data_IF_520405191757
#
_entry.id   IF_520405191757
#
_cell.length_a   1.000
_cell.length_b   1.000
_cell.length_c   1.000
_cell.angle_alpha   90.00
_cell.angle_beta   90.00
_cell.angle_gamma   90.00
#
_symmetry.space_group_name_H-M   'P 1'
#
loop_
_entity.id
_entity.type
_entity.pdbx_description
1 polymer ?
#
# COMPACT_ATOMS: atom_id res chain seq x y z
N UNK A 1 19.18 1.75 -6.42
CA UNK A 1 17.81 3.34 -6.85
C UNK A 1 17.74 3.43 -5.42
N UNK A 2 17.05 3.43 -4.65
CA UNK A 2 16.60 3.80 -3.15
C UNK A 2 17.56 4.71 -2.78
N UNK A 3 18.84 4.36 -2.56
CA UNK A 3 20.44 4.62 -1.88
C UNK A 3 20.51 5.85 -2.76
N UNK A 4 20.20 6.61 -3.51
CA UNK A 4 20.55 7.44 -3.92
C UNK A 4 19.14 8.61 -4.47
N UNK A 5 18.20 8.05 -3.85
CA UNK A 5 16.49 8.92 -4.22
C UNK A 5 17.01 10.08 -3.66
N UNK A 6 17.75 10.62 -2.74
CA UNK A 6 17.71 12.23 -2.25
C UNK A 6 18.14 12.86 -2.79
N UNK A 7 19.52 12.59 -4.23
CA UNK A 7 20.46 13.40 -5.06
C UNK A 7 19.53 13.65 -6.06
N UNK A 8 18.70 12.59 -6.31
CA UNK A 8 18.42 12.56 -8.03
C UNK A 8 16.66 13.74 -7.08
N UNK A 9 16.01 13.27 -6.98
CA UNK A 9 14.61 13.78 -5.99
C UNK A 9 14.71 14.44 -4.69
N UNK A 10 15.90 15.50 -4.68
CA UNK A 10 15.56 16.47 -3.14
C UNK A 10 14.36 16.50 -2.86
N UNK A 11 13.09 16.95 -3.30
CA UNK A 11 11.87 17.60 -2.98
C UNK A 11 11.12 15.98 -3.05
N UNK A 12 10.05 16.20 -1.82
CA UNK A 12 9.50 15.09 -1.59
C UNK A 12 10.37 13.46 -2.12
N UNK A 13 11.39 13.17 -1.48
CA UNK A 13 12.29 12.04 -1.75
C UNK A 13 11.31 10.77 -1.56
N UNK A 14 11.21 9.49 -2.88
CA UNK A 14 10.65 8.56 -2.46
C UNK A 14 10.92 7.48 -1.52
N UNK A 15 10.95 6.80 -0.57
CA UNK A 15 11.37 6.17 0.96
C UNK A 15 11.24 4.84 0.27
N UNK A 16 10.24 4.56 -0.60
CA UNK A 16 9.85 2.79 -1.26
C UNK A 16 10.33 3.07 -2.48
N UNK A 17 10.29 1.36 -3.31
CA UNK A 17 10.66 1.53 -4.85
C UNK A 17 9.12 2.01 -5.20
N UNK A 18 8.20 1.54 -4.88
CA UNK A 18 6.85 1.86 -5.93
C UNK A 18 6.76 3.61 -5.93
N UNK A 19 7.01 4.16 -4.70
CA UNK A 19 6.95 5.33 -4.70
C UNK A 19 7.93 5.94 -5.43
N UNK A 20 9.32 5.45 -5.78
CA UNK A 20 10.23 6.07 -7.05
C UNK A 20 9.87 5.90 -8.15
N UNK A 21 9.40 4.79 -8.38
CA UNK A 21 8.85 4.29 -9.71
C UNK A 21 7.51 5.98 -10.20
N UNK A 22 6.26 5.91 -8.85
CA UNK A 22 5.62 6.93 -9.94
C UNK A 22 6.46 8.60 -9.92
N UNK A 23 7.12 8.77 -8.91
CA UNK A 23 8.06 9.93 -9.14
C UNK A 23 8.49 9.64 -10.53
N UNK A 24 9.18 8.67 -10.82
CA UNK A 24 10.30 8.51 -12.69
C UNK A 24 8.71 9.30 -13.61
N UNK A 25 7.95 8.04 -13.38
CA UNK A 25 6.75 8.45 -13.93
C UNK A 25 6.36 10.35 -14.63
N UNK A 26 5.84 10.74 -13.21
CA UNK A 26 5.63 11.36 -13.16
C UNK A 26 6.75 12.66 -13.81
N UNK A 27 7.98 12.63 -13.41
CA UNK A 27 8.76 13.81 -13.54
C UNK A 27 9.34 13.54 -15.37
N UNK A 28 9.01 12.93 -15.91
CA UNK A 28 9.34 12.29 -17.27
C UNK A 28 8.27 13.06 -17.75
N UNK A 29 6.54 13.05 -17.38
CA UNK A 29 5.78 14.00 -17.63
C UNK A 29 5.39 15.53 -17.52
N UNK A 30 5.95 15.82 -16.28
CA UNK A 30 5.75 16.79 -15.68
C UNK A 30 7.51 17.51 -15.22
N UNK A 31 8.48 17.61 -15.81
CA UNK A 31 9.38 18.02 -15.19
C UNK A 31 9.75 19.20 -14.65
N UNK A 32 8.26 20.31 -15.16
CA UNK A 32 8.96 21.79 -14.42
C UNK A 32 8.25 21.52 -12.55
N UNK A 33 9.77 22.31 -11.98
CA UNK A 33 9.72 22.20 -10.52
C UNK A 33 8.26 22.87 -10.03
N UNK A 34 7.92 23.72 -10.56
CA UNK A 34 5.84 24.10 -10.13
C UNK A 34 5.42 22.95 -10.14
N UNK A 35 5.48 22.18 -11.08
CA UNK A 35 4.25 20.85 -10.77
C UNK A 35 4.89 20.03 -9.33
N UNK A 36 6.30 19.68 -9.46
CA UNK A 36 6.57 18.85 -8.13
C UNK A 36 5.93 19.62 -7.23
N UNK A 37 6.34 21.21 -7.09
CA UNK A 37 5.27 21.40 -5.49
C UNK A 37 3.74 21.46 -5.34
N UNK A 38 3.25 20.92 -6.52
CA UNK A 38 1.59 20.54 -6.37
C UNK A 38 1.28 19.35 -5.78
N UNK A 39 2.28 18.21 -5.51
CA UNK A 39 2.02 17.38 -5.02
C UNK A 39 2.25 17.17 -3.61
N UNK A 40 1.36 16.66 -2.64
CA UNK A 40 1.65 17.37 -1.50
C UNK A 40 2.25 15.99 -0.68
N UNK A 41 3.38 15.98 0.09
CA UNK A 41 4.42 15.47 0.47
C UNK A 41 3.76 14.56 1.84
N UNK A 42 4.96 13.30 2.16
CA UNK A 42 4.41 12.62 3.18
C UNK A 42 3.24 11.34 3.22
N UNK A 43 3.07 11.17 4.69
CA UNK A 43 2.19 9.72 5.00
C UNK A 43 0.80 9.59 3.85
N UNK A 44 0.67 9.33 3.03
CA UNK A 44 -0.93 9.06 2.94
C UNK A 44 -1.35 7.76 2.40
N UNK A 45 -2.56 7.37 2.30
CA UNK A 45 -3.00 5.81 2.24
C UNK A 45 -4.12 6.11 1.05
N UNK A 46 -4.20 5.69 -0.02
CA UNK A 46 -5.39 6.34 -1.07
C UNK A 46 -5.56 7.14 -0.80
N UNK A 47 -7.21 7.47 -1.71
CA UNK A 47 -7.10 9.06 -1.50
C UNK A 47 -7.03 10.12 -0.12
N UNK A 48 -6.46 9.95 0.50
CA UNK A 48 -6.54 10.06 1.95
C UNK A 48 -5.47 10.80 2.08
N UNK A 49 -5.59 11.73 3.33
CA UNK A 49 -4.41 12.58 3.73
C UNK A 49 -3.62 11.57 5.03
N UNK A 50 -2.52 12.45 5.53
CA UNK A 50 -1.89 11.81 6.62
C UNK A 50 -3.35 11.75 7.48
N UNK A 51 -4.38 12.17 8.35
CA UNK A 51 -5.44 12.16 9.16
C UNK A 51 -5.84 10.76 8.62
N UNK A 52 -5.74 10.22 7.80
CA UNK A 52 -6.93 8.99 7.70
C UNK A 52 -5.95 7.81 8.52
N UNK A 53 -4.75 7.85 8.44
CA UNK A 53 -3.71 6.96 9.56
C UNK A 53 -3.72 7.05 10.47
N UNK A 54 -4.62 8.25 11.66
CA UNK A 54 -4.81 8.24 12.65
C UNK A 54 -6.58 7.57 13.09
N UNK A 55 -7.16 7.36 11.58
CA UNK A 55 -8.21 6.16 12.14
C UNK A 55 -8.58 4.72 12.30
N UNK A 56 -6.99 4.13 11.59
CA UNK A 56 -6.82 2.60 11.81
C UNK A 56 -5.82 2.66 12.26
N UNK A 57 -5.36 1.61 13.79
CA UNK A 57 -3.89 1.61 14.01
C UNK A 57 -3.45 0.55 12.80
N UNK A 58 -3.89 0.23 12.02
CA UNK A 58 -3.21 -0.86 11.00
C UNK A 58 -2.95 -0.39 9.54
N UNK A 59 -3.26 0.85 9.66
CA UNK A 59 -3.11 1.94 8.36
C UNK A 59 -1.50 2.56 8.50
N UNK A 60 -1.52 2.70 9.95
CA UNK A 60 0.02 3.20 10.69
C UNK A 60 1.55 2.03 9.53
N UNK A 61 1.14 0.72 9.65
CA UNK A 61 2.01 -0.02 9.41
C UNK A 61 2.29 0.04 7.60
N UNK A 62 1.47 0.58 7.21
CA UNK A 62 1.36 0.48 5.42
C UNK A 62 0.68 1.48 4.56
N UNK A 63 1.74 2.38 4.39
CA UNK A 63 1.65 3.91 3.90
C UNK A 63 1.62 3.75 2.53
N UNK A 64 0.97 2.79 1.52
CA UNK A 64 0.75 2.47 0.22
C UNK A 64 0.07 4.09 -0.03
N UNK A 65 0.29 4.50 -0.95
CA UNK A 65 -0.36 5.81 -1.39
C UNK A 65 -0.98 5.10 -2.46
N UNK A 66 -1.15 4.27 -2.68
CA UNK A 66 -2.29 3.41 -3.94
C UNK A 66 -2.92 2.67 -3.18
N UNK A 67 -3.14 2.87 -2.00
CA UNK A 67 -3.46 1.43 -1.00
C UNK A 67 -4.29 0.22 -1.69
N UNK A 68 -3.56 -0.34 -2.93
CA UNK A 68 -3.46 -1.68 -3.45
C UNK A 68 -2.24 -2.36 -2.36
N UNK A 69 -1.28 -2.41 -2.10
CA UNK A 69 -0.44 -2.94 -1.08
C UNK A 69 -1.09 -3.40 0.02
N UNK A 70 -2.15 -3.08 0.55
CA UNK A 70 -3.07 -2.89 1.53
C UNK A 70 -2.78 -4.38 2.60
N UNK A 71 -2.46 -4.83 3.17
CA UNK A 71 -1.99 -6.19 4.26
C UNK A 71 -3.14 -6.78 4.19
N UNK A 72 -3.46 -8.18 3.63
CA UNK A 72 -5.06 -9.21 3.81
C UNK A 72 -5.78 -8.46 3.39
N UNK A 73 -5.74 -7.15 2.29
CA UNK A 73 -7.06 -7.60 1.22
C UNK A 73 -6.91 -8.35 0.68
N UNK A 74 -5.69 -9.10 0.27
CA UNK A 74 -5.37 -9.71 -1.02
C UNK A 74 -5.45 -11.53 -0.36
N UNK A 75 -6.00 -12.57 -0.63
CA UNK A 75 -5.36 -13.89 -0.37
C UNK A 75 -3.80 -14.23 -0.67
N UNK A 76 -3.17 -13.94 -1.44
CA UNK A 76 -1.90 -13.90 -1.38
C UNK A 76 -1.39 -13.47 0.28
N UNK A 77 -2.04 -12.54 0.47
CA UNK A 77 -1.13 -11.66 1.41
C UNK A 77 -0.89 -12.52 2.89
N UNK A 78 -1.82 -13.44 3.14
CA UNK A 78 -1.92 -14.63 3.98
C UNK A 78 -0.96 -15.70 3.70
N UNK A 79 0.01 -15.69 2.93
CA UNK A 79 0.55 -16.71 2.37
C UNK A 79 2.07 -17.06 3.30
N UNK A 80 2.15 -15.69 3.63
CA UNK A 80 3.80 -15.75 4.18
C UNK A 80 3.39 -15.03 5.75
N UNK A 81 2.35 -16.08 6.35
CA UNK A 81 2.26 -15.97 7.34
C UNK A 81 3.18 -17.25 8.52
N UNK A 82 3.30 -17.39 7.42
CA UNK A 82 4.64 -18.98 7.80
C UNK A 82 6.10 -18.68 7.74
N UNK A 83 6.49 -17.27 7.63
CA UNK A 83 7.84 -17.15 8.15
C UNK A 83 8.35 -16.25 9.32
N UNK A 84 8.56 -16.95 10.13
CA UNK A 84 9.27 -15.86 11.40
C UNK A 84 9.54 -14.82 11.49
N UNK A 85 10.75 -14.59 10.14
CA UNK A 85 11.29 -13.37 10.04
C UNK A 85 10.85 -11.95 9.50
N UNK A 86 9.64 -12.50 9.44
CA UNK A 86 8.70 -11.12 8.50
C UNK A 86 7.45 -10.83 9.34
N UNK A 87 7.61 -11.06 10.33
CA UNK A 87 5.73 -10.59 11.33
C UNK A 87 6.02 -9.14 11.85
N UNK A 88 5.73 -8.19 11.32
CA UNK A 88 6.01 -6.88 12.08
C UNK A 88 4.57 -7.10 13.77
N UNK A 89 5.55 -6.65 14.87
CA UNK A 89 5.33 -6.98 15.70
C UNK A 89 3.55 -6.87 16.45
N UNK A 90 2.90 -6.24 15.76
CA UNK A 90 1.55 -5.60 15.83
C UNK A 90 0.57 -6.52 15.67
N UNK A 91 0.67 -7.71 15.02
CA UNK A 91 0.22 -8.88 14.81
C UNK A 91 0.33 -10.35 15.88
N UNK A 92 1.20 -10.19 16.80
CA UNK A 92 1.49 -10.86 18.05
C UNK A 92 0.34 -10.40 18.61
N UNK A 93 -0.26 -9.89 19.11
CA UNK A 93 -1.38 -9.31 19.87
C UNK A 93 -2.73 -9.71 19.84
N UNK A 94 -3.31 -10.64 18.28
CA UNK A 94 -4.51 -10.27 18.14
C UNK A 94 -4.72 -11.96 18.49
N UNK A 95 -5.33 -12.01 19.68
CA UNK A 95 -5.93 -13.71 19.79
C UNK A 95 -6.07 -14.35 18.79
N UNK A 96 -5.93 -15.28 18.12
CA UNK A 96 -6.38 -16.38 17.21
C UNK A 96 -7.96 -16.69 17.58
N UNK A 97 -8.51 -16.13 16.61
CA UNK A 97 -9.77 -16.78 16.00
C UNK A 97 -9.50 -17.18 14.15
N UNK A 98 -9.67 -18.18 13.74
CA UNK A 98 -9.55 -18.91 12.62
C UNK A 98 -10.51 -18.22 11.72
N UNK A 99 -10.27 -17.44 10.69
CA UNK A 99 -11.42 -16.87 9.67
C UNK A 99 -12.24 -18.57 9.77
N UNK A 100 -13.55 -17.87 9.42
CA UNK A 100 -14.77 -18.50 9.27
C UNK A 100 -15.06 -18.79 7.79
N UNK A 101 -14.95 -19.67 7.07
CA UNK A 101 -14.93 -19.68 5.48
C UNK A 101 -16.22 -19.72 5.26
N UNK A 102 -16.68 -18.29 4.59
CA UNK A 102 -17.84 -18.13 4.24
C UNK A 102 -17.70 -18.86 2.75
N UNK A 103 -18.19 -19.68 2.03
CA UNK A 103 -18.30 -20.55 0.72
C UNK A 103 -19.44 -19.90 -0.16
N UNK A 104 -18.69 -18.65 -0.73
CA UNK A 104 -19.88 -18.27 -1.78
C UNK A 104 -19.95 -18.97 -2.84
N UNK A 105 -21.30 -19.87 -3.06
CA UNK A 105 -21.30 -20.26 -4.42
C UNK A 105 -21.25 -19.58 -5.53
N UNK A 106 -20.92 -20.56 -6.41
CA UNK A 106 -20.85 -20.00 -8.02
C UNK A 106 -22.07 -19.43 -8.74
N UNK A 107 -22.41 -18.12 -9.52
CA UNK A 107 -23.46 -17.41 -10.16
C UNK A 107 -23.71 -18.98 -11.21
N UNK A 108 -24.60 -19.73 -10.86
CA UNK A 108 -25.25 -20.80 -12.05
C UNK A 108 -25.44 -19.63 -13.24
N UNK A 109 -24.87 -19.69 -14.73
CA UNK A 109 -25.77 -19.26 -15.48
C UNK A 109 -26.13 -20.71 -16.32
N UNK A 110 -27.71 -20.05 -16.47
CA UNK A 110 -28.70 -21.29 -17.15
C UNK A 110 -29.23 -20.31 -18.30
N UNK A 111 -28.76 -20.91 -19.43
CA UNK A 111 -29.34 -20.17 -20.58
C UNK A 111 -29.95 -21.88 -21.11
N UNK A 112 -31.79 -21.78 -21.08
CA UNK A 112 -32.66 -23.21 -21.32
C UNK A 112 -32.57 -22.50 -22.78
N UNK A 113 -32.67 -23.42 -24.15
CA UNK A 113 -33.35 -23.38 -25.62
C UNK A 113 -34.71 -23.84 -25.13
#
# INVERSE_FOLDING_TARGET
MLSNAKFIFPHNTPTTKEAYYYRMVFERFFPQKSAILTVPGGPSVACSTAKAIEWDAQWSGNLDPSGRAALGVHLAAYEHQHDPEHVPAAIAAGSGKKPRTIRVAPPGVAIEG
#
